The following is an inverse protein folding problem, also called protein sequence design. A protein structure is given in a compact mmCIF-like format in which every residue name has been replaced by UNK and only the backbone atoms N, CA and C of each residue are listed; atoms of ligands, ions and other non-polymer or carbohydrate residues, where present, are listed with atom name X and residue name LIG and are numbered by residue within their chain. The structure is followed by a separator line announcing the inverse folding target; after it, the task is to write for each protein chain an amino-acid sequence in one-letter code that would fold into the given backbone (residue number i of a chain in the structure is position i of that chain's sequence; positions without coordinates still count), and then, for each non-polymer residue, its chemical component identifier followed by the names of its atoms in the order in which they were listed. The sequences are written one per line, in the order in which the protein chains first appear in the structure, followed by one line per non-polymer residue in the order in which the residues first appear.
data_IF_371464781061
#
_entry.id   IF_371464781061
#
_cell.length_a   1.000
_cell.length_b   1.000
_cell.length_c   1.000
_cell.angle_alpha   90.00
_cell.angle_beta   90.00
_cell.angle_gamma   90.00
#
_symmetry.space_group_name_H-M   'P 1'
#
loop_
_entity.id
_entity.type
_entity.pdbx_description
1 polymer ?
#
# COMPACT_ATOMS: atom_id res chain seq x y z
N UNK A 1 -11.72 14.66 8.82
CA UNK A 1 -11.08 13.61 8.43
C UNK A 1 -10.10 14.60 8.09
N UNK A 2 -8.39 13.66 7.88
CA UNK A 2 -7.26 14.85 6.91
C UNK A 2 -7.52 14.93 6.03
N UNK A 3 -7.48 15.70 5.09
CA UNK A 3 -7.55 15.57 3.60
C UNK A 3 -6.19 14.18 2.99
N UNK A 4 -6.55 14.34 1.86
CA UNK A 4 -6.00 13.39 0.91
C UNK A 4 -4.60 14.17 1.06
N UNK A 5 -4.36 15.34 0.93
CA UNK A 5 -3.06 16.12 0.77
C UNK A 5 -2.17 15.60 2.39
N UNK A 6 -3.05 15.83 3.12
CA UNK A 6 -2.33 15.63 4.78
C UNK A 6 -1.68 14.65 5.41
N UNK A 7 -2.43 13.12 4.52
CA UNK A 7 -2.85 11.84 4.61
C UNK A 7 -1.28 11.29 3.70
N UNK A 8 -1.35 12.07 2.41
CA UNK A 8 0.15 12.03 1.42
C UNK A 8 1.21 12.70 2.01
N UNK A 9 0.76 13.64 2.40
CA UNK A 9 2.14 14.70 2.98
C UNK A 9 2.98 13.74 3.92
N UNK A 10 1.71 13.66 4.86
CA UNK A 10 2.93 12.36 6.36
C UNK A 10 3.57 11.46 5.90
N UNK A 11 2.55 10.36 4.97
CA UNK A 11 3.64 9.06 4.69
C UNK A 11 4.75 9.73 3.70
N UNK A 12 4.53 10.47 3.05
CA UNK A 12 5.74 10.97 1.91
C UNK A 12 7.34 11.56 3.02
N UNK A 13 6.65 11.93 4.00
CA UNK A 13 7.66 12.35 5.03
C UNK A 13 8.94 11.26 5.76
N UNK A 14 7.85 9.92 5.48
CA UNK A 14 8.55 8.77 5.91
C UNK A 14 9.53 8.36 4.86
N UNK A 15 9.25 8.66 3.45
CA UNK A 15 9.10 7.41 2.33
C UNK A 15 9.69 8.64 1.08
N UNK A 16 11.23 9.87 1.31
CA UNK A 16 11.88 9.99 0.16
C UNK A 16 13.26 9.55 -0.31
N UNK A 17 13.44 8.58 0.06
CA UNK A 17 14.32 8.18 -0.31
C UNK A 17 14.13 7.13 -1.64
N UNK A 18 14.68 7.39 -2.69
CA UNK A 18 13.67 6.41 -4.26
C UNK A 18 13.88 5.39 -4.64
N UNK A 19 15.35 4.74 -3.54
CA UNK A 19 15.44 3.45 -3.22
C UNK A 19 14.41 2.63 -2.50
N UNK A 20 13.78 3.70 -1.31
CA UNK A 20 12.71 3.38 -0.61
C UNK A 20 11.36 3.05 -1.14
N UNK A 21 11.21 3.86 -2.26
CA UNK A 21 9.91 4.32 -2.57
C UNK A 21 10.06 2.70 -3.91
N UNK A 22 10.91 3.16 -4.57
CA UNK A 22 11.06 1.70 -5.68
C UNK A 22 10.71 0.70 -4.64
N UNK A 23 11.12 -0.30 -3.36
CA UNK A 23 11.04 -1.37 -2.87
C UNK A 23 9.27 -1.07 -2.54
N UNK A 24 8.94 -0.22 -2.42
CA UNK A 24 7.42 0.44 -1.96
C UNK A 24 6.27 -0.32 -3.32
N UNK A 25 7.00 -0.10 -4.39
CA UNK A 25 6.10 -0.33 -5.74
C UNK A 25 5.97 -1.59 -5.88
N UNK A 26 6.94 -2.57 -5.07
CA UNK A 26 7.01 -4.08 -5.21
C UNK A 26 6.38 -4.55 -4.28
N UNK A 27 6.86 -4.28 -2.49
CA UNK A 27 6.30 -4.28 -1.30
C UNK A 27 5.26 -4.30 -1.02
N UNK A 28 4.37 -3.27 -1.47
CA UNK A 28 3.13 -2.68 -0.97
C UNK A 28 2.22 -3.69 -1.49
N UNK A 29 2.40 -3.92 -3.07
CA UNK A 29 1.57 -4.64 -3.72
C UNK A 29 1.21 -6.13 -2.94
N UNK A 30 2.49 -6.97 -3.24
CA UNK A 30 2.36 -7.92 -3.01
C UNK A 30 2.05 -7.87 -0.83
N UNK A 31 1.70 -7.50 -0.79
CA UNK A 31 1.89 -7.44 0.95
C UNK A 31 0.08 -7.31 0.99
N UNK A 32 -0.65 -5.87 0.02
CA UNK A 32 -2.13 -5.86 -0.28
C UNK A 32 -2.70 -7.28 -0.90
N UNK A 33 -1.66 -8.24 -2.02
CA UNK A 33 -2.50 -8.84 -2.64
C UNK A 33 -2.79 -10.62 -1.29
N UNK A 34 -1.25 -10.65 -1.00
CA UNK A 34 -1.41 -11.58 0.55
C UNK A 34 -2.51 -11.69 1.47
N UNK A 35 -2.61 -10.48 2.03
CA UNK A 35 -3.78 -10.21 3.47
C UNK A 35 -5.49 -10.20 2.51
N UNK A 36 -5.34 -9.87 0.97
CA UNK A 36 -6.80 -10.34 0.31
C UNK A 36 -6.70 -12.20 0.10
N UNK A 37 -5.81 -12.85 -0.14
CA UNK A 37 -5.81 -14.33 -0.23
C UNK A 37 -5.74 -14.76 0.98
N UNK A 38 -5.42 -14.41 2.38
CA UNK A 38 -5.70 -14.57 3.57
C UNK A 38 -6.78 -14.67 4.53
N UNK A 39 -7.42 -13.82 3.99
CA UNK A 39 -8.72 -13.24 4.49
C UNK A 39 -9.80 -13.93 3.50
N UNK A 40 -9.52 -14.95 2.26
CA UNK A 40 -10.53 -14.85 1.40
C UNK A 40 -10.45 -15.94 2.62
N UNK A 41 -9.86 -17.18 2.59
CA UNK A 41 -10.35 -18.17 2.93
C UNK A 41 -11.69 -18.91 3.61
N UNK A 42 -11.75 -17.38 5.24
CA UNK A 42 -12.74 -17.64 5.67
C UNK A 42 -14.17 -17.42 5.18
N UNK A 43 -15.09 -17.74 4.70
CA UNK A 43 -16.15 -17.48 4.01
C UNK A 43 -17.53 -18.31 4.66
N UNK A 44 -18.61 -16.95 3.64
CA UNK A 44 -19.89 -17.14 4.70
C UNK A 44 -20.58 -16.37 3.44
N UNK A 45 -21.83 -16.70 3.96
CA UNK A 45 -23.41 -16.45 2.35
C UNK A 45 -22.59 -17.23 1.29
N UNK A 46 -22.32 -18.14 1.61
CA UNK A 46 -22.24 -19.21 -0.02
C UNK A 46 -20.68 -18.63 -0.40
N UNK A 47 -19.93 -18.33 0.01
CA UNK A 47 -18.57 -17.39 -0.35
C UNK A 47 -18.57 -16.45 -1.14
N UNK A 48 -19.65 -15.72 -1.42
CA UNK A 48 -19.67 -14.66 -1.38
C UNK A 48 -18.84 -13.03 -0.55
N UNK A 49 -19.13 -13.94 0.81
CA UNK A 49 -18.50 -12.72 1.93
C UNK A 49 -16.91 -13.20 2.24
N UNK A 50 -16.39 -13.03 2.55
CA UNK A 50 -14.85 -13.17 3.34
C UNK A 50 -14.41 -11.70 3.98
N UNK A 51 -13.65 -11.86 5.40
CA UNK A 51 -13.31 -10.61 6.02
C UNK A 51 -12.06 -9.61 5.14
N UNK A 52 -11.77 -10.47 4.20
CA UNK A 52 -11.30 -9.65 2.54
C UNK A 52 -12.16 -8.54 2.40
N UNK A 53 -13.59 -9.09 2.15
CA UNK A 53 -14.55 -8.18 1.31
C UNK A 53 -14.71 -7.22 2.34
N UNK A 54 -14.64 -7.54 3.69
CA UNK A 54 -15.36 -6.41 5.03
C UNK A 54 -13.84 -5.47 4.81
N UNK A 55 -12.95 -5.62 4.98
CA UNK A 55 -11.79 -4.58 5.09
C UNK A 55 -11.53 -4.40 3.37
N UNK A 56 -11.46 -4.63 2.07
CA UNK A 56 -11.79 -4.21 1.27
C UNK A 56 -12.62 -2.70 0.91
N UNK A 57 -14.10 -3.22 1.53
CA UNK A 57 -15.02 -2.19 1.60
C UNK A 57 -14.87 -1.00 2.68
N UNK A 58 -14.03 -1.51 3.88
CA UNK A 58 -13.72 -0.11 4.49
C UNK A 58 -12.60 0.88 3.55
N UNK A 59 -11.78 0.02 3.65
CA UNK A 59 -10.87 1.10 2.71
C UNK A 59 -11.16 1.40 1.47
N UNK A 60 -11.93 0.85 0.81
CA UNK A 60 -12.85 1.64 -0.47
C UNK A 60 -13.82 2.28 0.00
N UNK A 61 -14.37 2.74 1.25
CA UNK A 61 -15.00 3.67 1.90
C UNK A 61 -14.16 5.16 2.02
N UNK A 62 -13.30 4.53 2.45
CA UNK A 62 -11.77 5.57 2.85
C UNK A 62 -11.37 6.12 2.08
N UNK A 63 -10.77 5.30 1.21
CA UNK A 63 -10.51 6.09 -0.06
C UNK A 63 -11.28 6.74 -0.74
N UNK A 64 -12.81 6.39 -1.22
CA UNK A 64 -13.61 7.37 -1.46
C UNK A 64 -14.16 9.00 -0.88
N UNK A 65 -13.90 8.49 0.33
CA UNK A 65 -13.89 9.78 0.65
C UNK A 65 -13.28 10.47 1.03
N UNK A 66 -11.43 10.63 0.59
CA UNK A 66 -10.43 11.03 0.37
C UNK A 66 -10.30 12.08 -0.99
N UNK A 67 -10.90 11.25 -1.82
CA UNK A 67 -11.08 11.97 -3.51
C UNK A 67 -11.58 10.62 -4.26
N UNK A 68 -12.44 10.90 -5.19
CA UNK A 68 -13.42 10.24 -5.78
C UNK A 68 -12.77 9.17 -7.26
N UNK A 69 -11.70 10.27 -7.75
CA UNK A 69 -11.11 9.62 -8.68
C UNK A 69 -10.08 8.63 -8.63
N UNK A 70 -9.47 8.87 -7.36
CA UNK A 70 -8.29 7.67 -6.53
C UNK A 70 -9.14 6.71 -6.12
N UNK A 71 -10.20 7.27 -5.11
CA UNK A 71 -11.12 5.78 -4.05
C UNK A 71 -11.76 5.19 -5.13
N UNK A 72 -12.42 5.32 -6.37
CA UNK A 72 -12.81 4.39 -7.83
C UNK A 72 -11.99 3.32 -8.28
N UNK A 73 -10.22 4.31 -9.15
CA UNK A 73 -9.52 3.56 -8.89
C UNK A 73 -8.62 2.50 -7.87
N UNK A 74 -8.85 2.82 -6.59
CA UNK A 74 -8.47 1.72 -5.72
C UNK A 74 -8.97 0.74 -5.33
N UNK A 75 -10.55 1.32 -5.29
CA UNK A 75 -11.87 -0.19 -5.19
C UNK A 75 -11.63 -0.58 -6.34
N UNK A 76 -11.30 -0.68 -7.13
CA UNK A 76 -11.19 -1.39 -8.77
C UNK A 76 -9.93 -2.56 -8.58
N UNK A 77 -8.66 -1.78 -7.86
CA UNK A 77 -7.50 -2.35 -7.39
C UNK A 77 -7.99 -3.52 -6.60
N UNK A 78 -8.53 -3.09 -5.57
CA UNK A 78 -9.03 -3.81 -4.12
C UNK A 78 -10.03 -5.36 -4.37
N UNK A 79 -11.25 -5.11 -5.58
CA UNK A 79 -12.00 -6.11 -6.32
C UNK A 79 -10.93 -6.84 -6.87
N UNK A 80 -9.72 -6.55 -7.82
CA UNK A 80 -9.21 -7.08 -8.41
C UNK A 80 -7.98 -8.13 -7.37
N UNK A 81 -7.37 -7.72 -6.32
CA UNK A 81 -7.06 -8.27 -4.85
C UNK A 81 -8.13 -9.40 -4.24
N UNK A 82 -9.20 -9.02 -3.92
CA UNK A 82 -10.12 -9.72 -3.73
C UNK A 82 -10.66 -11.59 -4.55
N UNK A 83 -10.32 -10.70 -5.66
CA UNK A 83 -10.93 -12.23 -6.95
C UNK A 83 -9.63 -12.54 -7.03
N UNK A 84 -8.44 -12.60 -6.82
CA UNK A 84 -7.44 -13.31 -6.75
C UNK A 84 -7.36 -14.00 -5.76
N UNK A 85 -7.31 -13.37 -4.39
CA UNK A 85 -7.69 -14.04 -3.33
C UNK A 85 -8.91 -15.23 -3.27
N UNK A 86 -9.89 -15.15 -3.54
CA UNK A 86 -11.09 -15.99 -3.69
C UNK A 86 -10.48 -16.85 -4.72
N UNK A 87 -10.03 -16.60 -5.73
CA UNK A 87 -9.09 -18.35 -6.78
C UNK A 87 -8.40 -19.33 -5.82
N UNK A 88 -7.44 -18.11 -4.73
CA UNK A 88 -6.20 -18.90 -4.06
C UNK A 88 -7.37 -20.17 -3.12
N UNK A 89 -8.04 -18.98 -2.35
CA UNK A 89 -8.87 -19.49 -1.16
C UNK A 89 -9.54 -20.76 -1.48
N UNK A 90 -9.75 -20.90 -2.96
CA UNK A 90 -10.60 -22.34 -3.34
C UNK A 90 -9.68 -23.26 -3.48
N UNK A 91 -8.13 -22.88 -3.25
CA UNK A 91 -7.48 -24.18 -3.85
C UNK A 91 -6.32 -25.05 -2.37
N UNK A 92 -5.59 -26.06 -2.61
CA UNK A 92 -5.32 -27.05 -1.75
C UNK A 92 -4.89 -25.95 0.03
N UNK A 93 -4.90 -26.36 1.26
CA UNK A 93 -4.49 -25.33 2.15
C UNK A 93 -3.24 -24.91 2.01
N UNK A 94 -2.22 -25.78 1.37
CA UNK A 94 -0.83 -25.84 1.40
C UNK A 94 -0.87 -24.87 0.25
N UNK A 95 -1.51 -24.96 -1.23
CA UNK A 95 -1.49 -23.66 -2.14
C UNK A 95 -1.45 -22.14 -1.94
N UNK A 96 -3.03 -22.24 -0.89
CA UNK A 96 -3.36 -20.93 -0.48
C UNK A 96 -2.88 -20.56 0.42
N UNK A 97 -2.13 -20.96 1.80
CA UNK A 97 -1.52 -20.83 2.92
C UNK A 97 0.05 -20.39 2.12
N UNK A 98 1.12 -21.47 1.62
CA UNK A 98 2.25 -20.89 1.13
C UNK A 98 2.32 -19.67 -0.18
N UNK A 99 1.00 -19.34 -0.24
CA UNK A 99 1.09 -18.27 -1.49
C UNK A 99 0.60 -16.91 -1.03
N UNK A 100 0.01 -17.21 0.31
CA UNK A 100 -0.59 -16.22 1.23
C UNK A 100 0.69 -15.00 1.81
N UNK A 101 1.14 -16.72 2.63
CA UNK A 101 2.21 -15.94 3.67
C UNK A 101 3.33 -15.89 2.54
N UNK A 102 3.76 -16.53 2.10
CA UNK A 102 5.02 -16.27 0.72
C UNK A 102 5.11 -14.85 0.71
N UNK A 103 3.63 -14.45 -0.06
CA UNK A 103 4.16 -13.54 -0.84
C UNK A 103 3.74 -12.27 0.48
N UNK A 104 2.93 -11.96 1.78
CA UNK A 104 3.45 -11.09 2.85
C UNK A 104 4.85 -11.61 3.64
N UNK A 105 5.62 -12.20 3.42
CA UNK A 105 6.75 -12.31 3.79
C UNK A 105 7.92 -11.77 3.38
N UNK A 106 7.78 -11.61 1.60
CA UNK A 106 8.62 -11.43 0.87
C UNK A 106 8.20 -10.06 0.84
N UNK A 107 7.37 -9.81 0.48
CA UNK A 107 6.53 -8.53 0.51
C UNK A 107 7.12 -7.52 1.55
N UNK A 108 7.19 -7.94 3.04
CA UNK A 108 7.48 -7.08 4.26
C UNK A 108 9.06 -6.54 3.98
N UNK A 109 9.70 -8.16 3.64
CA UNK A 109 11.23 -8.08 3.66
C UNK A 109 12.17 -7.37 2.65
N UNK A 110 11.23 -6.94 1.48
CA UNK A 110 11.33 -5.96 0.25
C UNK A 110 11.23 -4.33 1.23
N UNK A 111 10.14 -4.02 1.74
CA UNK A 111 9.57 -2.91 2.59
C UNK A 111 11.14 -2.33 3.77
N UNK A 112 11.38 -3.54 4.37
CA UNK A 112 12.44 -3.57 5.12
C UNK A 112 13.83 -3.30 4.68
N UNK A 113 13.90 -3.76 3.76
CA UNK A 113 15.12 -3.37 2.90
C UNK A 113 15.04 -1.33 2.54
N UNK A 114 13.66 -1.24 1.69
CA UNK A 114 13.11 0.32 1.64
C UNK A 114 13.57 0.93 2.65
N UNK A 115 13.40 0.55 4.30
CA UNK A 115 13.30 1.55 4.94
C UNK A 115 14.51 1.68 5.95
N UNK A 116 15.64 0.52 5.80
CA UNK A 116 16.92 0.56 6.01
C UNK A 116 17.65 1.52 4.87
N UNK A 117 17.11 1.81 3.63
CA UNK A 117 17.68 2.88 3.01
C UNK A 117 17.21 4.37 3.15
N UNK A 118 16.44 4.47 3.39
CA UNK A 118 15.39 5.76 4.27
C UNK A 118 16.10 6.13 5.83
N UNK A 119 16.66 4.86 6.46
CA UNK A 119 17.00 5.29 8.03
C UNK A 119 15.81 5.49 8.61
N UNK A 120 14.92 5.16 8.58
CA UNK A 120 13.21 5.34 8.95
C UNK A 120 12.97 4.25 9.26
N UNK A 121 12.08 3.87 10.29
CA UNK A 121 11.45 2.54 10.63
C UNK A 121 10.06 3.02 9.74
N UNK A 122 8.96 1.78 9.10
CA UNK A 122 7.89 1.74 8.96
C UNK A 122 7.07 2.66 9.16
N UNK A 123 6.31 3.70 8.66
CA UNK A 123 5.33 4.55 9.27
C UNK A 123 4.34 4.13 10.20
N UNK A 124 4.00 2.63 9.47
CA UNK A 124 2.67 2.06 10.53
C UNK A 124 3.50 1.60 12.06
N UNK A 125 4.61 2.39 12.07
CA UNK A 125 5.28 1.95 13.42
C UNK A 125 4.83 2.91 14.99
N UNK A 126 4.59 4.06 13.86
CA UNK A 126 4.00 5.74 14.55
C UNK A 126 2.48 5.56 14.16
N UNK A 127 1.99 5.22 13.12
CA UNK A 127 0.63 5.49 13.00
C UNK A 127 -0.18 4.66 12.00
N UNK A 128 -1.01 3.66 12.47
CA UNK A 128 -1.25 2.04 11.81
C UNK A 128 -2.14 2.71 10.10
N UNK A 129 -3.07 3.98 10.48
CA UNK A 129 -3.06 5.02 9.56
C UNK A 129 -2.32 4.37 8.35
N UNK A 130 -1.04 4.48 8.17
CA UNK A 130 0.06 3.79 7.11
C UNK A 130 -0.08 3.07 6.49
N UNK A 131 -0.29 2.11 6.99
CA UNK A 131 -0.72 0.38 6.46
C UNK A 131 -2.07 1.21 5.36
N UNK A 132 -2.85 1.70 5.66
CA UNK A 132 -4.44 2.32 4.64
C UNK A 132 -3.58 2.85 3.76
N UNK A 133 -3.02 4.09 3.82
CA UNK A 133 -2.53 5.45 3.02
C UNK A 133 -1.01 4.67 2.46
N UNK A 134 0.04 3.96 2.53
CA UNK A 134 0.83 3.17 1.25
C UNK A 134 0.49 2.93 0.07
N UNK A 135 -0.87 1.75 0.24
CA UNK A 135 -1.61 1.47 -1.11
C UNK A 135 -1.32 2.21 -1.98
N UNK A 136 -2.38 3.81 -1.37
CA UNK A 136 -2.72 4.77 -2.03
C UNK A 136 -1.86 5.71 -2.51
N UNK A 137 -0.37 5.57 -1.76
CA UNK A 137 0.86 6.32 -1.78
C UNK A 137 1.54 6.10 -3.34
N UNK A 138 1.24 4.53 -3.63
CA UNK A 138 2.33 3.57 -4.62
C UNK A 138 1.22 4.20 -5.42
N UNK A 139 0.23 4.21 -6.05
CA UNK A 139 -0.91 4.65 -7.20
C UNK A 139 -0.44 6.04 -7.52
N UNK A 140 -0.12 6.91 -6.04
CA UNK A 140 0.18 8.65 -7.05
C UNK A 140 1.42 8.66 -7.22
N UNK A 141 2.47 7.81 -6.52
CA UNK A 141 3.55 7.70 -6.98
C UNK A 141 3.49 7.74 -8.41
N UNK A 142 2.72 6.30 -9.31
CA UNK A 142 2.90 6.03 -10.24
C UNK A 142 1.96 6.77 -10.77
N UNK A 143 1.06 7.45 -10.34
CA UNK A 143 0.92 8.64 -11.52
C UNK A 143 1.57 9.74 -11.51
N UNK A 144 2.39 10.29 -10.94
CA UNK A 144 3.49 11.07 -11.18
C UNK A 144 4.29 10.98 -12.01
N UNK A 145 4.97 9.02 -11.69
CA UNK A 145 5.93 9.05 -12.77
C UNK A 145 5.43 8.69 -14.20
N UNK A 146 4.30 8.45 -14.68
CA UNK A 146 3.53 8.84 -15.60
C UNK A 146 3.10 10.48 -15.96
N UNK A 147 3.25 11.35 -15.30
CA UNK A 147 3.17 12.62 -15.49
C UNK A 147 2.02 12.72 -15.06
N UNK A 148 1.27 12.27 -14.30
CA UNK A 148 -0.29 13.16 -14.15
C UNK A 148 -0.08 13.43 -12.73
N UNK A 149 -1.24 14.51 -12.26
CA UNK A 149 -1.34 14.50 -10.75
C UNK A 149 -0.55 15.59 -10.72
N UNK A 150 0.11 16.58 -11.54
CA UNK A 150 1.14 17.16 -11.11
C UNK A 150 1.34 18.36 -9.91
N UNK A 151 -0.53 19.20 -9.89
CA UNK A 151 -0.66 20.02 -8.85
C UNK A 151 -0.79 19.24 -7.46
N UNK A 152 -0.92 17.63 -7.07
CA UNK A 152 -1.14 17.09 -6.27
C UNK A 152 0.63 16.56 -5.21
N UNK A 153 1.65 16.42 -6.89
CA UNK A 153 2.77 16.11 -6.47
C UNK A 153 3.31 17.52 -6.07
N UNK A 154 2.98 18.62 -6.09
CA UNK A 154 3.31 19.83 -5.78
C UNK A 154 3.38 20.18 -4.90
N UNK A 155 1.55 20.12 -4.14
CA UNK A 155 1.17 20.66 -2.80
C UNK A 155 1.95 19.43 -1.84
N UNK A 156 2.28 17.77 -2.13
CA UNK A 156 2.83 17.27 -0.97
C UNK A 156 4.23 17.65 -0.98
N UNK A 157 5.32 17.75 -2.09
CA UNK A 157 6.40 18.34 -2.03
C UNK A 157 6.37 19.43 -1.51
N UNK A 158 5.75 20.81 -1.50
CA UNK A 158 5.78 21.89 -0.29
C UNK A 158 6.16 22.10 1.06
N UNK A 159 5.04 20.42 1.40
CA UNK A 159 4.78 19.76 2.71
C UNK A 159 6.25 18.78 3.24
N UNK A 160 6.20 18.24 2.68
CA UNK A 160 7.23 16.99 3.03
C UNK A 160 8.68 16.93 2.29
N UNK A 161 9.03 17.60 1.14
CA UNK A 161 10.21 18.02 0.48
C UNK A 161 10.10 16.92 -0.80
N UNK A 162 10.84 17.15 -1.36
CA UNK A 162 10.92 16.62 -2.61
C UNK A 162 11.58 14.66 -2.10
N UNK A 163 11.46 13.76 -3.48
CA UNK A 163 12.22 12.83 -3.48
C UNK A 163 13.74 13.29 -2.90
N UNK A 164 14.31 12.92 -2.40
CA UNK A 164 16.19 13.22 -2.14
C UNK A 164 16.69 11.60 -1.82
N UNK A 165 17.62 11.19 -2.11
CA UNK A 165 18.66 10.08 -1.62
C UNK A 165 19.07 10.34 -0.16
N UNK A 166 18.85 9.56 1.05
CA UNK A 166 19.61 9.85 2.31
C UNK A 166 21.12 9.86 1.96
N UNK A 167 21.85 11.04 2.31
CA UNK A 167 23.40 10.87 2.79
C UNK A 167 23.63 10.27 3.79
N UNK A 168 24.28 9.61 3.83
CA UNK A 168 25.00 8.17 4.67
C UNK A 168 26.03 9.44 5.23
N UNK A 169 25.94 10.32 6.91
CA UNK A 169 26.76 10.95 7.59
C UNK A 169 27.54 9.56 7.87
N UNK A 170 28.44 9.12 6.90
CA UNK A 170 29.53 8.08 7.55
C UNK A 170 31.00 8.50 6.78
N UNK A 171 31.11 9.66 6.65
CA UNK A 171 32.17 10.75 6.41
C UNK A 171 32.67 11.83 6.99
N UNK A 172 32.30 12.18 8.11
CA UNK A 172 32.41 13.13 9.02
C UNK A 172 33.30 12.46 10.38
#
# INVERSE_FOLDING_TARGET
MKSLVDHLSQYATYHRDPRNIATHFIGIPLIVVAVAVLLSRPQWAGGWLSPAVLVALASAWFYLRLELRLGVLMSVLLGLCIWAGQVLAQQSTLVWLASGVGMFVIGWAIQFVGHHYEGRKPAFVDDVTGLIVGPLFVVVELAFLLGLRRELKEQIEARAGGVRLRQDNAAA
#
